data_IF_616689625945
#
_entry.id   IF_616689625945
#
_cell.length_a   1.000
_cell.length_b   1.000
_cell.length_c   1.000
_cell.angle_alpha   90.00
_cell.angle_beta   90.00
_cell.angle_gamma   90.00
#
_symmetry.space_group_name_H-M   'P 1'
#
loop_
_entity.id
_entity.type
_entity.pdbx_description
1 polymer ?
#
# COMPACT_ATOMS: atom_id res chain seq x y z
N UNK A 1 -2.72 -10.69 -45.98
CA UNK A 1 -3.89 -11.39 -44.93
C UNK A 1 -2.71 -11.72 -43.73
N UNK A 2 -2.70 -10.75 -42.40
CA UNK A 2 -2.13 -10.85 -40.92
C UNK A 2 -2.92 -11.64 -40.15
N UNK A 3 -2.22 -13.45 -39.77
CA UNK A 3 -3.00 -13.83 -38.73
C UNK A 3 -1.77 -13.37 -37.38
N UNK A 4 -2.56 -13.17 -36.49
CA UNK A 4 -1.86 -12.23 -35.22
C UNK A 4 -2.40 -13.91 -34.62
N UNK A 5 -1.62 -14.64 -34.32
CA UNK A 5 -1.18 -15.61 -33.42
C UNK A 5 -1.28 -15.08 -31.72
N UNK A 6 -2.11 -14.46 -31.09
CA UNK A 6 -2.02 -13.73 -30.18
C UNK A 6 -1.79 -14.62 -28.74
N UNK A 7 -0.61 -15.51 -28.39
CA UNK A 7 -0.39 -16.35 -27.48
C UNK A 7 -1.25 -15.82 -26.15
N UNK A 8 -2.33 -15.90 -25.86
CA UNK A 8 -3.04 -15.74 -24.52
C UNK A 8 -2.28 -16.27 -23.47
N UNK A 9 -1.38 -15.22 -23.08
CA UNK A 9 -0.42 -15.24 -21.66
C UNK A 9 -1.59 -16.19 -20.63
N UNK A 10 -1.27 -16.74 -20.21
CA UNK A 10 -2.01 -17.05 -18.92
C UNK A 10 -1.82 -16.12 -18.42
N UNK A 11 -2.67 -15.72 -17.11
CA UNK A 11 -2.39 -14.74 -16.28
C UNK A 11 -1.78 -14.86 -15.36
N UNK A 12 -0.38 -14.67 -15.46
CA UNK A 12 0.53 -15.10 -14.83
C UNK A 12 0.47 -14.50 -13.28
N UNK A 13 -0.30 -15.07 -12.23
CA UNK A 13 0.10 -14.36 -11.08
C UNK A 13 0.71 -13.97 -10.99
N UNK A 14 1.09 -12.64 -10.16
CA UNK A 14 2.34 -12.12 -9.41
C UNK A 14 2.78 -13.23 -8.03
N UNK A 15 4.31 -13.63 -8.10
CA UNK A 15 4.45 -14.32 -7.19
C UNK A 15 4.93 -13.66 -6.11
N UNK A 16 4.73 -14.26 -4.82
CA UNK A 16 5.76 -13.45 -3.61
C UNK A 16 6.44 -12.94 -3.50
N UNK A 17 7.77 -13.31 -4.59
CA UNK A 17 9.03 -12.99 -5.02
C UNK A 17 8.90 -11.76 -5.52
N UNK A 18 8.12 -11.42 -6.57
CA UNK A 18 8.01 -10.60 -7.32
C UNK A 18 7.19 -9.39 -6.86
N UNK A 19 6.49 -9.77 -5.68
CA UNK A 19 5.65 -9.07 -4.58
C UNK A 19 6.48 -8.24 -4.08
N UNK A 20 7.34 -8.71 -3.05
CA UNK A 20 8.60 -8.74 -2.26
C UNK A 20 9.52 -7.64 -2.65
N UNK A 21 10.17 -8.13 -3.86
CA UNK A 21 11.27 -7.18 -4.59
C UNK A 21 10.40 -5.54 -5.30
N UNK A 22 9.38 -5.87 -5.15
CA UNK A 22 8.74 -4.29 -5.69
C UNK A 22 8.66 -3.69 -3.95
N UNK A 23 7.97 -4.46 -2.98
CA UNK A 23 7.55 -3.82 -1.49
C UNK A 23 9.29 -3.31 -1.27
N UNK A 24 10.33 -3.91 -1.45
CA UNK A 24 11.80 -3.43 -1.14
C UNK A 24 12.02 -2.32 -1.38
N UNK A 25 11.47 -2.31 -2.93
CA UNK A 25 12.07 -0.78 -3.49
C UNK A 25 11.17 -0.04 -2.86
N UNK A 26 9.64 -0.25 -2.90
CA UNK A 26 8.71 1.03 -2.49
C UNK A 26 9.63 1.31 -0.84
N UNK A 27 9.75 0.68 0.13
CA UNK A 27 10.31 0.89 1.60
C UNK A 27 11.36 1.40 1.22
N UNK A 28 12.33 1.22 0.13
CA UNK A 28 13.77 2.33 0.24
C UNK A 28 13.89 3.39 -0.18
N UNK A 29 12.70 3.55 -1.25
CA UNK A 29 11.97 5.16 -1.59
C UNK A 29 11.27 5.52 -0.49
N UNK A 30 10.44 5.28 0.00
CA UNK A 30 10.09 5.74 1.21
C UNK A 30 10.82 6.53 2.26
N UNK A 31 11.56 5.54 2.84
CA UNK A 31 12.98 5.96 3.27
C UNK A 31 13.59 6.97 3.15
N UNK A 32 14.10 7.10 2.14
CA UNK A 32 14.79 8.36 1.34
C UNK A 32 14.30 9.71 1.61
N UNK A 33 12.83 9.35 1.27
CA UNK A 33 12.12 10.92 1.76
C UNK A 33 12.11 11.83 2.99
N UNK A 34 13.06 12.63 3.20
CA UNK A 34 13.65 13.90 4.19
C UNK A 34 12.44 14.20 4.53
N UNK A 35 12.20 14.09 5.92
CA UNK A 35 11.10 14.35 7.06
C UNK A 35 11.12 15.87 6.97
N UNK A 36 12.15 16.40 6.90
CA UNK A 36 12.48 17.98 7.00
C UNK A 36 12.02 18.65 6.05
N UNK A 37 11.56 18.19 5.13
CA UNK A 37 10.40 18.77 3.85
C UNK A 37 9.33 18.61 4.39
N UNK A 38 8.31 17.63 5.73
CA UNK A 38 7.12 17.62 5.40
C UNK A 38 6.71 19.05 6.39
N UNK A 39 5.42 19.75 5.70
CA UNK A 39 4.93 20.95 5.81
C UNK A 39 4.03 20.12 6.97
N UNK A 40 4.02 21.21 8.69
CA UNK A 40 2.64 20.40 9.39
C UNK A 40 1.64 21.26 8.88
N UNK A 41 0.53 20.29 8.90
CA UNK A 41 -0.98 20.71 8.33
C UNK A 41 -2.10 20.20 9.30
N UNK A 42 -3.06 21.03 9.17
CA UNK A 42 -3.86 21.14 10.29
C UNK A 42 -4.69 20.10 10.45
N UNK A 43 -4.89 19.39 9.62
CA UNK A 43 -5.34 18.02 9.61
C UNK A 43 -4.98 16.59 10.39
N UNK A 44 -3.47 17.20 10.55
CA UNK A 44 -2.54 15.84 10.97
C UNK A 44 -3.21 15.47 12.61
N UNK A 45 -3.75 16.07 13.44
CA UNK A 45 -4.48 15.74 14.75
C UNK A 45 -6.09 14.88 14.61
N UNK A 46 -6.54 14.75 13.02
CA UNK A 46 -7.56 13.91 12.81
C UNK A 46 -7.48 12.68 12.37
N UNK A 47 -6.00 12.56 12.35
CA UNK A 47 -5.46 10.60 11.75
C UNK A 47 -5.45 10.47 13.15
N UNK A 48 -6.29 8.96 13.88
CA UNK A 48 -6.44 8.87 15.23
C UNK A 48 -5.72 6.86 14.71
N UNK A 49 -4.32 6.87 15.41
CA UNK A 49 -4.19 5.46 15.01
C UNK A 49 -4.31 4.71 16.52
N UNK A 50 -4.87 4.96 17.54
CA UNK A 50 -5.58 4.32 18.25
C UNK A 50 -6.84 3.46 18.13
N UNK A 51 -7.27 4.01 16.82
CA UNK A 51 -8.81 3.79 16.39
C UNK A 51 -8.64 2.01 16.06
N UNK A 52 -9.38 1.64 16.39
CA UNK A 52 -9.81 0.19 16.28
C UNK A 52 -10.37 -0.20 14.33
N UNK A 53 -10.77 1.00 14.27
CA UNK A 53 -11.46 1.42 12.64
C UNK A 53 -9.98 1.51 11.76
N UNK A 54 -10.17 1.14 10.13
CA UNK A 54 -9.25 1.95 9.37
C UNK A 54 -9.82 3.29 9.23
N UNK A 55 -8.65 4.16 8.96
CA UNK A 55 -8.68 5.55 8.79
C UNK A 55 -8.45 5.66 7.39
N UNK A 56 -9.55 6.72 6.45
CA UNK A 56 -9.37 6.62 5.26
C UNK A 56 -8.81 8.28 5.04
N UNK A 57 -8.23 8.37 3.94
CA UNK A 57 -7.64 10.25 3.84
C UNK A 57 -8.25 10.05 2.15
N UNK A 58 -9.33 10.69 2.64
CA UNK A 58 -9.69 10.95 1.13
C UNK A 58 -9.31 12.90 0.63
N UNK A 59 -9.00 12.60 -0.73
CA UNK A 59 -9.27 14.32 -0.92
C UNK A 59 -8.49 14.05 -2.65
N UNK A 60 -8.13 15.44 -3.28
CA UNK A 60 -8.21 15.68 -4.55
C UNK A 60 -6.36 15.01 -5.03
N UNK A 61 -6.43 14.59 -6.22
CA UNK A 61 -4.87 14.63 -6.46
C UNK A 61 -4.14 15.08 -6.15
N UNK A 62 -2.82 14.68 -5.66
CA UNK A 62 -1.56 16.03 -5.40
C UNK A 62 -1.69 16.66 -4.38
N UNK A 63 -2.89 16.65 -3.70
CA UNK A 63 -3.30 17.53 -1.91
C UNK A 63 -2.34 17.12 -0.92
N UNK A 64 -1.56 15.89 -1.22
CA UNK A 64 -0.36 15.64 -0.04
C UNK A 64 -1.08 14.97 1.16
N UNK A 65 -1.84 13.88 0.68
CA UNK A 65 -2.67 12.68 1.19
C UNK A 65 -1.42 11.74 2.00
N UNK A 66 -0.90 11.11 0.95
CA UNK A 66 0.15 10.37 1.16
C UNK A 66 1.42 11.19 2.41
N UNK A 67 1.53 11.91 2.18
CA UNK A 67 2.45 13.12 2.89
C UNK A 67 2.37 13.07 4.56
N UNK A 68 1.22 13.46 4.44
CA UNK A 68 0.33 13.72 5.97
C UNK A 68 0.53 12.32 6.81
N UNK A 69 0.29 11.07 5.75
CA UNK A 69 -0.07 9.81 6.22
C UNK A 69 1.48 9.13 6.91
N UNK A 70 2.00 9.75 5.88
CA UNK A 70 3.74 9.20 6.17
C UNK A 70 4.27 9.74 7.38
N UNK A 71 3.94 11.38 7.32
CA UNK A 71 4.52 11.92 8.11
C UNK A 71 3.65 11.23 9.80
N UNK A 72 2.72 11.20 10.00
CA UNK A 72 2.10 11.24 10.95
C UNK A 72 2.63 9.29 11.71
N UNK A 73 2.89 8.46 10.44
CA UNK A 73 3.29 7.39 10.84
C UNK A 73 4.74 7.47 11.29
N UNK A 74 5.38 8.28 10.82
CA UNK A 74 6.97 8.04 11.28
C UNK A 74 6.88 8.38 12.57
N UNK A 75 6.22 10.10 13.12
CA UNK A 75 6.29 10.72 14.26
C UNK A 75 5.99 10.11 15.32
N UNK A 76 4.21 9.45 14.87
CA UNK A 76 3.95 8.37 16.05
C UNK A 76 4.24 7.35 16.52
N UNK A 77 4.55 6.15 15.13
CA UNK A 77 4.41 4.57 15.46
C UNK A 77 6.18 4.48 14.89
N UNK A 78 6.71 5.24 14.05
CA UNK A 78 7.87 4.63 13.83
C UNK A 78 8.27 3.53 12.09
N UNK A 79 7.65 2.73 12.90
CA UNK A 79 7.30 1.33 11.95
C UNK A 79 6.36 0.80 11.84
N UNK A 80 5.78 0.77 10.16
CA UNK A 80 4.96 0.49 9.87
C UNK A 80 5.17 -0.31 8.63
N UNK A 81 4.44 -0.92 8.41
CA UNK A 81 4.25 -1.90 6.45
C UNK A 81 3.79 -0.65 5.56
N UNK A 82 3.86 -0.51 4.28
CA UNK A 82 3.81 0.41 3.05
C UNK A 82 3.46 -0.40 2.18
N UNK A 83 2.31 -0.04 1.41
CA UNK A 83 2.15 -0.25 -0.05
C UNK A 83 1.75 0.96 -0.95
N UNK A 84 2.12 1.00 -2.00
CA UNK A 84 1.64 2.30 -3.02
C UNK A 84 1.33 1.49 -4.48
N UNK A 85 -0.20 1.60 -4.19
CA UNK A 85 -1.37 0.84 -5.62
C UNK A 85 -0.51 1.50 -6.48
N UNK A 86 -0.37 3.00 -6.70
CA UNK A 86 0.10 3.78 -8.26
C UNK A 86 1.24 3.45 -8.70
N UNK A 87 2.15 2.38 -8.50
CA UNK A 87 2.50 1.71 -8.75
C UNK A 87 2.82 0.78 -9.73
N UNK A 88 3.12 1.44 -10.93
CA UNK A 88 2.96 0.35 -12.29
C UNK A 88 3.41 -1.30 -12.25
N UNK A 89 4.25 -1.04 -11.57
CA UNK A 89 4.95 -3.19 -11.14
C UNK A 89 3.89 -3.95 -10.70
N UNK A 90 2.41 -2.62 -9.78
CA UNK A 90 1.41 -3.57 -9.28
C UNK A 90 0.49 -3.60 -10.01
N UNK A 91 0.27 -2.71 -11.43
CA UNK A 91 -1.06 -2.62 -11.76
C UNK A 91 -1.53 -3.95 -12.19
N UNK A 92 -0.89 -4.99 -12.46
CA UNK A 92 -1.73 -6.29 -12.50
C UNK A 92 -2.33 -7.17 -11.53
N UNK A 93 -1.97 -6.62 -10.79
CA UNK A 93 -2.40 -7.15 -9.04
C UNK A 93 -3.65 -7.11 -8.78
N UNK A 94 -4.51 -8.74 -9.26
CA UNK A 94 -5.91 -8.74 -8.41
C UNK A 94 -6.39 -8.45 -6.86
N UNK A 95 -7.33 -8.28 -7.02
CA UNK A 95 -7.89 -8.81 -5.64
C UNK A 95 -7.63 -10.27 -4.77
N UNK A 96 -7.66 -11.42 -5.89
CA UNK A 96 -7.65 -12.42 -5.51
C UNK A 96 -5.97 -12.79 -5.09
N UNK A 97 -5.07 -11.67 -5.24
CA UNK A 97 -3.43 -11.38 -5.03
C UNK A 97 -3.48 -10.90 -3.62
N UNK A 98 -4.06 -10.20 -3.22
CA UNK A 98 -3.79 -9.89 -2.36
C UNK A 98 -3.50 -10.57 -0.77
N UNK A 99 -4.13 -12.00 -1.02
CA UNK A 99 -2.99 -12.44 0.02
C UNK A 99 -1.75 -13.04 0.01
N UNK A 100 -1.04 -12.87 -0.90
CA UNK A 100 0.29 -13.28 -1.73
C UNK A 100 0.79 -11.94 -1.46
N UNK A 101 0.35 -10.80 -1.53
CA UNK A 101 0.67 -9.27 -1.14
C UNK A 101 0.67 -9.32 0.26
N UNK A 102 0.15 -9.80 1.21
CA UNK A 102 0.14 -9.89 2.68
C UNK A 102 1.10 -10.50 2.96
N UNK A 103 1.61 -11.82 2.58
CA UNK A 103 2.39 -12.97 2.48
C UNK A 103 3.85 -11.88 2.52
N UNK A 104 3.85 -11.48 1.23
CA UNK A 104 5.15 -10.85 0.94
C UNK A 104 5.51 -9.17 1.90
N UNK A 105 4.34 -8.50 2.48
CA UNK A 105 4.45 -7.76 3.44
C UNK A 105 5.22 -7.98 5.11
N UNK A 106 4.53 -9.05 5.19
CA UNK A 106 5.33 -10.50 6.47
C UNK A 106 6.35 -10.75 6.47
N UNK A 107 6.91 -10.65 5.50
CA UNK A 107 8.06 -11.30 4.73
C UNK A 107 9.58 -9.95 4.81
N UNK A 108 8.81 -8.93 4.78
CA UNK A 108 9.37 -7.87 4.78
C UNK A 108 9.86 -7.23 5.87
N UNK A 109 8.86 -7.07 6.79
CA UNK A 109 8.68 -6.56 7.87
C UNK A 109 8.12 -7.29 8.95
N UNK A 110 7.97 -8.80 8.98
CA UNK A 110 7.83 -9.18 10.01
C UNK A 110 6.85 -8.96 10.63
N UNK A 111 6.17 -8.79 11.95
CA UNK A 111 4.66 -8.76 12.74
C UNK A 111 5.33 -7.05 12.48
N UNK A 112 3.99 -6.61 11.82
CA UNK A 112 3.85 -4.98 11.92
C UNK A 112 2.31 -4.46 12.54
N UNK A 113 2.22 -3.51 13.36
CA UNK A 113 1.15 -3.54 13.93
C UNK A 113 0.40 -2.07 13.11
N UNK A 114 0.82 -1.93 12.00
CA UNK A 114 0.46 -0.45 10.78
C UNK A 114 0.55 -0.55 9.66
N UNK A 115 -0.10 -1.09 8.82
CA UNK A 115 -0.47 -0.94 7.29
C UNK A 115 -0.68 0.35 7.30
N UNK A 116 -0.25 0.82 5.94
CA UNK A 116 -0.17 2.04 5.01
C UNK A 116 -0.42 1.74 3.65
N UNK A 117 -1.62 1.41 3.25
CA UNK A 117 -1.71 1.37 1.64
C UNK A 117 -2.30 2.68 1.45
N UNK A 118 -1.34 3.19 0.35
CA UNK A 118 -1.75 4.33 -0.49
C UNK A 118 -2.25 3.58 -2.09
N UNK A 119 -3.27 4.99 -2.35
CA UNK A 119 -3.87 4.17 -3.88
C UNK A 119 -4.23 3.08 -3.60
N UNK A 120 -5.07 2.41 -2.81
CA UNK A 120 -5.78 0.96 -2.71
C UNK A 120 -6.94 1.29 -3.72
N UNK A 121 -7.77 2.34 -4.39
CA UNK A 121 -8.87 2.29 -5.14
C UNK A 121 -8.59 1.82 -5.96
N UNK A 122 -7.25 1.68 -6.62
CA UNK A 122 -6.41 1.12 -7.83
C UNK A 122 -7.24 -0.41 -8.13
N UNK A 123 -7.62 -1.06 -6.78
CA UNK A 123 -7.66 -2.76 -6.62
C UNK A 123 -9.15 -2.79 -6.58
N UNK A 124 -9.58 -3.56 -7.41
CA UNK A 124 -11.27 -4.00 -7.42
C UNK A 124 -11.74 -4.46 -5.79
N UNK A 125 -12.66 -4.25 -5.28
CA UNK A 125 -13.24 -5.04 -4.22
C UNK A 125 -12.14 -4.84 -2.82
N UNK A 126 -11.71 -3.39 -2.80
CA UNK A 126 -10.29 -3.25 -1.92
C UNK A 126 -10.72 -3.28 -0.35
N UNK A 127 -11.90 -3.07 -0.29
CA UNK A 127 -12.87 -2.68 1.19
C UNK A 127 -13.05 -4.13 1.51
N UNK A 128 -13.39 -5.32 0.56
CA UNK A 128 -13.27 -6.97 1.53
C UNK A 128 -12.23 -7.07 2.74
N UNK A 129 -10.92 -7.04 1.43
CA UNK A 129 -9.52 -6.76 2.37
C UNK A 129 -9.63 -6.25 3.26
N UNK A 130 -9.84 -5.00 3.34
CA UNK A 130 -9.46 -3.73 4.77
C UNK A 130 -10.28 -4.79 5.57
N UNK A 131 -11.25 -5.01 5.37
CA UNK A 131 -12.75 -5.31 6.27
C UNK A 131 -12.26 -7.09 7.01
N UNK A 132 -11.34 -7.42 5.99
CA UNK A 132 -11.03 -9.16 6.53
C UNK A 132 -9.85 -8.95 7.49
N UNK A 133 -8.78 -7.78 7.07
CA UNK A 133 -7.66 -7.36 8.26
C UNK A 133 -8.82 -6.82 9.40
N UNK A 134 -8.92 -6.11 9.34
CA UNK A 134 -10.05 -5.19 10.78
C UNK A 134 -10.29 -6.56 11.55
N UNK A 135 -10.92 -7.61 11.28
CA UNK A 135 -11.31 -9.05 11.50
C UNK A 135 -10.57 -9.90 12.34
N UNK A 136 -9.87 -9.99 11.94
CA UNK A 136 -8.02 -10.91 12.16
C UNK A 136 -7.28 -10.34 13.37
N UNK A 137 -7.89 -9.01 14.03
CA UNK A 137 -7.27 -8.52 15.05
C UNK A 137 -7.88 -9.10 16.46
#
# INVERSE_FOLDING_TARGET
MFSYLARCKYNDMMTVQQILSILSSQKEELKSNELASFVSRYEEPLINLDSKMAQVVIGVRRSGKSTICEKVLREKVGDFAYVNFDDERLVSLKTGELDTLLEALYRLNGDFKYLFLDEIQNIDGWQLFVNRLLRQK
#
